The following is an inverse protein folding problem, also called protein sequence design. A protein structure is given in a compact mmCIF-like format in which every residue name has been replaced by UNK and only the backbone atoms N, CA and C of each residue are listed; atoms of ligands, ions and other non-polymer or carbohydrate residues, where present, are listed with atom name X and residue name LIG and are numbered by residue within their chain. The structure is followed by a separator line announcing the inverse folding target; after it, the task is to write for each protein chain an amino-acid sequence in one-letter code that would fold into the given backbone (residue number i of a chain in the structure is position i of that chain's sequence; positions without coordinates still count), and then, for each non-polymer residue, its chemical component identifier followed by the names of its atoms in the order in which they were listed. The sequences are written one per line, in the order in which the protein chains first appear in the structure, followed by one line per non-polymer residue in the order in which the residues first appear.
data_IF_455254467995
#
_entry.id   IF_455254467995
#
_cell.length_a   1.000
_cell.length_b   1.000
_cell.length_c   1.000
_cell.angle_alpha   90.00
_cell.angle_beta   90.00
_cell.angle_gamma   90.00
#
_symmetry.space_group_name_H-M   'P 1'
#
loop_
_entity.id
_entity.type
_entity.pdbx_description
1 polymer ?
#
# COMPACT_ATOMS: atom_id res chain seq x y z
N UNK A 1 -6.20 0.97 25.72
CA UNK A 1 -5.10 1.17 25.10
C UNK A 1 -5.99 1.68 23.77
N UNK A 2 -5.57 2.68 23.01
CA UNK A 2 -6.65 2.66 21.67
C UNK A 2 -6.15 1.71 20.26
N UNK A 3 -6.83 1.28 19.70
CA UNK A 3 -6.64 -0.10 18.50
C UNK A 3 -5.90 1.47 17.21
N UNK A 4 -4.91 0.12 16.92
CA UNK A 4 -3.90 0.45 15.71
C UNK A 4 -5.00 0.41 14.89
N UNK A 5 -4.79 1.56 13.70
CA UNK A 5 -5.37 1.26 11.95
C UNK A 5 -3.88 1.72 10.96
N UNK A 6 -4.25 1.11 10.14
CA UNK A 6 -2.85 0.61 8.74
C UNK A 6 -4.36 1.44 7.72
N UNK A 7 -2.99 1.99 6.63
CA UNK A 7 -4.02 2.26 5.55
C UNK A 7 -2.45 2.08 4.59
N UNK A 8 -3.46 1.60 3.33
CA UNK A 8 -2.57 1.19 2.06
C UNK A 8 -3.14 1.74 1.05
N UNK A 9 -2.23 1.92 -0.21
CA UNK A 9 -3.37 2.32 -1.28
C UNK A 9 -2.93 1.33 -2.68
N UNK A 10 -3.81 1.32 -3.55
CA UNK A 10 -4.36 0.64 -4.81
C UNK A 10 -3.58 1.51 -5.83
N UNK A 11 -2.61 1.62 -6.18
CA UNK A 11 -2.20 2.62 -7.00
C UNK A 11 -2.17 1.38 -9.02
N UNK A 12 -3.02 1.94 -9.60
CA UNK A 12 -3.18 1.09 -11.13
C UNK A 12 -2.55 2.08 -11.64
N UNK A 13 -1.52 1.08 -12.98
CA UNK A 13 -1.08 2.26 -14.17
C UNK A 13 -2.14 1.77 -15.35
N UNK A 14 -1.79 2.34 -16.41
CA UNK A 14 -2.75 2.52 -17.80
C UNK A 14 -3.23 0.97 -18.15
N UNK A 15 -2.12 0.14 -17.65
CA UNK A 15 -2.80 -1.36 -18.10
C UNK A 15 -3.55 -2.25 -16.72
N UNK A 16 -4.14 -1.08 -15.90
CA UNK A 16 -4.87 -2.33 -14.84
C UNK A 16 -3.70 -2.93 -13.86
N UNK A 17 -2.42 -2.89 -13.84
CA UNK A 17 -1.21 -3.36 -13.19
C UNK A 17 -1.61 -2.54 -12.11
N UNK A 18 -1.22 -3.36 -10.75
CA UNK A 18 -0.98 -2.92 -9.26
C UNK A 18 0.42 -2.63 -8.65
N UNK A 19 0.38 -1.22 -8.34
CA UNK A 19 1.89 -0.82 -7.72
C UNK A 19 2.40 -1.72 -6.47
N UNK A 20 3.05 -2.52 -6.75
CA UNK A 20 3.46 -3.32 -5.10
C UNK A 20 5.02 -2.86 -4.79
N UNK A 21 5.13 -2.69 -3.46
CA UNK A 21 6.37 -2.58 -2.85
C UNK A 21 7.08 -3.84 -2.63
N UNK A 22 8.43 -4.31 -2.08
CA UNK A 22 8.96 -5.32 -1.51
C UNK A 22 9.63 -5.12 -0.18
N UNK A 23 9.26 -5.28 1.20
CA UNK A 23 10.17 -4.68 1.83
C UNK A 23 11.19 -5.32 2.07
N UNK A 24 12.73 -4.70 2.91
CA UNK A 24 13.85 -5.16 3.11
C UNK A 24 14.37 -6.07 4.51
N UNK A 25 12.54 -6.08 5.32
CA UNK A 25 12.82 -6.55 6.53
C UNK A 25 11.84 -7.82 6.41
N UNK A 26 11.39 -8.97 7.60
CA UNK A 26 10.69 -9.82 7.28
C UNK A 26 11.36 -10.95 6.45
N UNK A 27 10.20 -11.40 5.76
CA UNK A 27 10.67 -12.43 4.72
C UNK A 27 10.33 -11.94 3.54
N UNK A 28 10.62 -10.74 3.60
CA UNK A 28 10.79 -9.80 2.20
C UNK A 28 9.89 -9.92 1.61
N UNK A 29 8.68 -9.68 2.07
CA UNK A 29 7.33 -10.11 1.38
C UNK A 29 7.00 -8.93 0.34
N UNK A 30 6.50 -9.08 -0.68
CA UNK A 30 5.49 -8.28 -1.50
C UNK A 30 4.31 -7.35 -0.68
N UNK A 31 3.80 -5.80 -1.03
CA UNK A 31 2.92 -5.69 -0.02
C UNK A 31 2.20 -4.39 -1.05
N UNK A 32 1.22 -4.06 -0.46
CA UNK A 32 0.44 -2.41 -1.40
C UNK A 32 1.52 -1.85 -0.19
N UNK A 33 1.74 -0.57 -1.14
CA UNK A 33 2.45 0.53 0.01
C UNK A 33 1.39 0.96 0.53
N UNK A 34 2.59 1.13 1.92
CA UNK A 34 1.00 1.61 2.91
C UNK A 34 1.73 1.29 4.68
N UNK A 35 1.21 1.65 5.66
CA UNK A 35 1.68 1.37 6.61
C UNK A 35 1.06 1.57 8.00
N UNK A 36 1.42 2.10 9.15
CA UNK A 36 0.79 2.22 10.02
C UNK A 36 0.48 3.82 10.84
N UNK A 37 -0.88 4.33 11.26
CA UNK A 37 -1.33 5.35 11.35
C UNK A 37 -0.74 5.97 12.78
N UNK A 38 0.10 6.93 12.28
CA UNK A 38 0.41 8.02 13.07
C UNK A 38 -0.71 8.45 13.93
N UNK A 39 -0.18 9.23 15.42
CA UNK A 39 -1.31 9.92 16.44
C UNK A 39 -2.09 10.96 15.73
N UNK A 40 -2.81 11.31 15.44
CA UNK A 40 -4.10 12.32 14.86
C UNK A 40 -3.85 12.43 13.50
N UNK A 41 -3.56 10.92 12.63
CA UNK A 41 -3.52 11.17 11.34
C UNK A 41 -5.20 10.11 11.06
N UNK A 42 -5.42 10.58 9.79
CA UNK A 42 -6.77 9.99 9.38
C UNK A 42 -6.23 8.83 8.85
N UNK A 43 -7.07 7.80 8.34
CA UNK A 43 -6.51 6.65 7.59
C UNK A 43 -6.08 6.99 5.93
N UNK A 44 -6.77 8.30 5.66
CA UNK A 44 -6.46 8.93 4.49
C UNK A 44 -4.92 9.75 4.09
N UNK A 45 -4.81 10.34 5.56
CA UNK A 45 -3.32 11.44 5.16
C UNK A 45 -2.93 10.12 5.09
N UNK A 46 -2.54 8.93 5.94
CA UNK A 46 -1.43 7.91 6.52
C UNK A 46 -1.55 7.07 5.13
N UNK A 47 -2.09 6.37 4.33
CA UNK A 47 -2.13 6.20 2.89
C UNK A 47 -1.50 6.76 2.35
N UNK A 48 -1.50 8.57 1.84
CA UNK A 48 -0.97 9.24 1.24
C UNK A 48 0.62 9.85 1.77
N UNK A 49 0.82 9.07 3.47
CA UNK A 49 2.03 9.48 3.45
C UNK A 49 2.75 8.69 3.11
N UNK A 50 2.57 7.51 3.61
CA UNK A 50 3.17 6.22 3.41
C UNK A 50 3.85 5.93 1.70
N UNK A 51 2.61 6.00 1.03
CA UNK A 51 2.89 6.17 -0.54
C UNK A 51 3.97 7.00 -0.93
N UNK A 52 4.02 8.39 -0.14
CA UNK A 52 5.35 9.46 -0.79
C UNK A 52 6.35 8.73 -0.12
N UNK A 53 6.59 8.25 1.33
CA UNK A 53 7.99 7.54 1.85
C UNK A 53 8.15 7.01 1.35
N UNK A 54 7.05 5.77 1.19
CA UNK A 54 7.87 4.62 0.45
C UNK A 54 8.68 4.32 -1.51
N UNK A 55 7.96 4.74 -2.21
CA UNK A 55 8.02 5.24 -3.39
C UNK A 55 7.98 6.67 -4.38
N UNK A 56 8.15 7.85 -3.51
CA UNK A 56 7.96 9.20 -3.95
C UNK A 56 7.20 9.58 -4.96
N UNK A 57 5.72 8.70 -4.30
CA UNK A 57 4.99 9.84 -5.41
C UNK A 57 3.35 10.06 -4.15
N UNK A 58 3.61 11.44 -4.78
CA UNK A 58 1.99 12.22 -4.22
C UNK A 58 1.05 12.06 -5.53
N UNK A 59 0.14 11.12 -4.25
CA UNK A 59 -1.24 10.59 -4.89
C UNK A 59 -2.83 11.23 -4.24
N UNK A 60 -3.49 11.29 -5.33
CA UNK A 60 -4.73 11.61 -4.63
C UNK A 60 -5.38 10.36 -4.20
N UNK A 61 -6.61 10.65 -3.18
CA UNK A 61 -7.39 9.31 -2.65
C UNK A 61 -8.71 9.48 -3.47
N UNK A 62 -8.99 8.58 -4.12
CA UNK A 62 -10.25 8.45 -4.80
C UNK A 62 -11.34 7.87 -4.04
N UNK A 63 -11.43 6.25 -3.13
CA UNK A 63 -11.87 5.84 -3.05
C UNK A 63 -11.49 4.87 -1.99
N UNK A 64 -12.26 4.72 -1.08
CA UNK A 64 -12.37 3.20 0.08
C UNK A 64 -12.83 1.82 -0.43
N UNK A 65 -11.60 1.14 -0.72
CA UNK A 65 -12.48 -0.25 -1.74
C UNK A 65 -12.54 -0.96 -0.45
N UNK A 66 -11.92 -0.80 0.84
CA UNK A 66 -12.48 -2.36 2.17
C UNK A 66 -11.47 -1.82 3.58
N UNK A 67 -12.03 -2.71 4.16
CA UNK A 67 -11.24 -2.46 5.37
C UNK A 67 -10.98 -3.99 5.89
N UNK A 68 -9.92 -3.81 6.10
CA UNK A 68 -9.42 -5.60 6.11
C UNK A 68 -8.49 -5.65 7.84
N UNK A 69 -9.03 -6.54 8.88
CA UNK A 69 -8.35 -7.12 9.83
C UNK A 69 -7.37 -7.54 9.42
N UNK A 70 -6.02 -7.37 10.58
CA UNK A 70 -5.16 -8.61 10.52
C UNK A 70 -4.84 -8.69 11.61
N UNK A 71 -5.23 -9.72 12.19
CA UNK A 71 -5.12 -10.53 13.36
C UNK A 71 -3.67 -10.65 14.18
N UNK A 72 -2.73 -10.89 13.23
CA UNK A 72 -1.36 -10.38 12.96
C UNK A 72 -0.88 -9.40 14.30
N UNK A 73 -1.19 -8.55 14.12
CA UNK A 73 -1.14 -7.37 14.55
C UNK A 73 -2.46 -6.79 15.34
N UNK A 74 -3.02 -7.19 15.69
CA UNK A 74 -5.09 -6.40 15.71
C UNK A 74 -5.00 -5.03 15.32
N UNK A 75 -5.06 -4.98 14.05
CA UNK A 75 -4.96 -3.94 13.20
C UNK A 75 -5.69 -3.94 12.21
N UNK A 76 -6.90 -2.59 12.18
CA UNK A 76 -7.50 -3.09 10.58
C UNK A 76 -7.02 -2.03 9.76
N UNK A 77 -6.86 -2.58 8.36
CA UNK A 77 -5.84 -1.77 7.42
C UNK A 77 -6.91 -1.35 6.49
N UNK A 78 -7.33 0.03 6.24
CA UNK A 78 -7.89 1.08 5.07
C UNK A 78 -7.17 0.94 4.06
N UNK A 79 -8.13 0.03 2.64
CA UNK A 79 -7.36 0.26 1.82
C UNK A 79 -8.32 1.15 0.61
N UNK A 80 -7.40 2.30 -0.34
CA UNK A 80 -8.06 2.88 -0.96
C UNK A 80 -7.16 2.78 -2.10
N UNK A 81 -8.49 3.20 -3.10
CA UNK A 81 -7.77 3.79 -4.34
C UNK A 81 -7.11 4.92 -4.52
N UNK A 82 -6.30 5.04 -4.85
CA UNK A 82 -5.29 6.52 -5.51
C UNK A 82 -5.15 6.27 -6.77
N UNK A 83 -4.65 7.57 -7.20
CA UNK A 83 -4.05 7.69 -8.11
C UNK A 83 -3.07 8.90 -8.56
N UNK A 84 -2.17 8.55 -9.62
CA UNK A 84 -1.09 8.84 -9.81
C UNK A 84 -0.95 10.33 -10.89
N UNK A 85 -1.81 11.18 -10.71
CA UNK A 85 -2.25 12.18 -12.09
C UNK A 85 -1.44 13.24 -12.36
N UNK A 86 0.22 12.72 -11.42
CA UNK A 86 1.52 13.47 -11.99
C UNK A 86 1.85 12.67 -12.98
N UNK A 87 1.37 11.19 -13.07
CA UNK A 87 2.53 10.37 -14.24
C UNK A 87 3.94 10.29 -13.50
N UNK A 88 4.33 10.48 -12.36
CA UNK A 88 5.52 10.18 -12.05
C UNK A 88 6.21 9.00 -11.79
N UNK A 89 7.46 8.62 -11.87
CA UNK A 89 7.95 7.08 -11.98
C UNK A 89 8.08 6.52 -10.24
N UNK A 90 7.23 5.50 -9.72
CA UNK A 90 7.66 5.27 -8.66
C UNK A 90 8.66 4.65 -8.46
N UNK A 91 9.56 4.84 -6.98
CA UNK A 91 10.96 4.09 -7.29
C UNK A 91 11.29 4.45 -5.18
N UNK A 92 12.53 3.22 -5.13
CA UNK A 92 12.47 3.07 -3.50
C UNK A 92 12.40 3.96 -2.99
N UNK A 93 11.90 4.62 -2.03
CA UNK A 93 12.30 5.82 -1.18
C UNK A 93 12.60 5.64 0.15
N UNK A 94 12.89 4.76 0.54
CA UNK A 94 12.84 4.27 2.00
C UNK A 94 14.10 3.12 2.32
N UNK A 95 14.71 3.27 2.98
CA UNK A 95 15.78 1.72 3.44
C UNK A 95 14.85 0.62 3.80
N UNK A 96 13.21 0.56 4.03
CA UNK A 96 12.62 -0.42 4.31
C UNK A 96 12.19 -0.76 3.01
N UNK A 97 12.25 -0.27 1.77
CA UNK A 97 11.77 -0.74 0.39
C UNK A 97 12.68 -0.88 -0.15
N UNK A 98 13.02 -2.32 -0.78
CA UNK A 98 14.02 -2.93 -1.76
C UNK A 98 14.10 -2.57 -3.25
N UNK A 99 12.17 -2.59 -3.37
CA UNK A 99 12.06 -2.89 -4.50
C UNK A 99 10.70 -2.26 -4.59
N UNK A 100 9.99 -1.53 -6.11
CA UNK A 100 8.71 -1.52 -6.17
C UNK A 100 8.66 -1.39 -7.79
N UNK A 101 7.54 -2.06 -8.13
CA UNK A 101 6.95 -2.43 -9.49
C UNK A 101 5.48 -2.45 -9.32
N UNK A 102 5.04 -2.22 -11.12
CA UNK A 102 3.70 -2.44 -11.07
C UNK A 102 3.78 -4.32 -11.65
N UNK A 103 2.48 -4.54 -10.90
CA UNK A 103 2.50 -6.19 -11.23
C UNK A 103 1.19 -6.27 -12.10
N UNK A 104 0.85 -7.34 -12.96
CA UNK A 104 -0.69 -8.21 -13.39
C UNK A 104 -0.82 -9.12 -12.08
N UNK A 105 -2.64 -8.78 -11.98
CA UNK A 105 -2.93 -9.58 -10.96
C UNK A 105 -2.80 -10.27 -11.49
N UNK A 106 -3.07 -11.34 -12.31
CA UNK A 106 -2.54 -12.66 -13.08
C UNK A 106 -1.26 -12.85 -12.27
N UNK A 107 -0.26 -12.10 -12.39
CA UNK A 107 1.32 -12.90 -11.86
C UNK A 107 1.75 -11.50 -11.06
N UNK A 108 1.03 -12.33 -9.77
CA UNK A 108 1.71 -11.64 -8.59
C UNK A 108 2.71 -11.94 -7.96
N UNK A 109 3.78 -11.32 -7.71
CA UNK A 109 5.06 -11.83 -6.83
C UNK A 109 5.18 -12.30 -5.85
N UNK A 110 5.72 -13.41 -5.15
CA UNK A 110 5.89 -13.80 -4.47
C UNK A 110 7.40 -14.00 -3.32
N UNK A 111 7.23 -13.90 -2.39
CA UNK A 111 6.30 -14.05 -1.40
C UNK A 111 5.46 -12.79 -0.94
N UNK A 112 3.92 -12.93 -1.08
CA UNK A 112 3.02 -11.83 -1.34
C UNK A 112 2.33 -12.08 0.22
N UNK A 113 2.17 -10.31 0.45
CA UNK A 113 0.98 -10.65 2.05
C UNK A 113 -0.68 -10.66 1.63
N UNK A 114 -0.80 -11.40 2.62
CA UNK A 114 -2.61 -11.53 2.13
C UNK A 114 -3.52 -10.36 1.83
N UNK A 115 -3.53 -9.55 2.33
CA UNK A 115 -4.26 -8.58 1.99
C UNK A 115 -4.47 -7.55 0.71
N UNK A 116 -2.56 -7.15 0.28
CA UNK A 116 -2.56 -6.94 -1.48
C UNK A 116 -4.03 -7.75 -1.82
N UNK A 117 -3.89 -9.12 -2.33
CA UNK A 117 -5.42 -9.56 -2.83
C UNK A 117 -6.38 -9.58 -2.31
N UNK A 118 -6.99 -9.34 -1.09
CA UNK A 118 -7.50 -8.63 -0.91
C UNK A 118 -8.33 -7.42 -0.96
N UNK A 119 -7.25 -6.75 -0.58
CA UNK A 119 -7.42 -5.23 -1.28
C UNK A 119 -8.02 -5.29 -2.95
N UNK A 120 -7.46 -6.05 -3.45
CA UNK A 120 -7.48 -5.47 -5.02
C UNK A 120 -8.54 -5.94 -4.91
N UNK A 121 -9.15 -7.42 -4.52
CA UNK A 121 -10.57 -8.00 -5.06
C UNK A 121 -11.85 -6.82 -4.52
N UNK A 122 -11.62 -5.91 -3.76
CA UNK A 122 -12.52 -5.88 -2.99
C UNK A 122 -12.99 -4.23 -3.70
#
# INVERSE_FOLDING_TARGET
MPKLIGAAAVILDSEGSVLLVKHSYGKNNWDLPGGKAEENESAEETAKREVLEEVGLEVGVEQLTGIYYDPNYDMHHFVFIANNDNNRVPRPSSPEILECRFCSRDELPKPISDFPVRGMDG
#
